data_IF_697357615367
#
_entry.id   IF_697357615367
#
_cell.length_a   1.000
_cell.length_b   1.000
_cell.length_c   1.000
_cell.angle_alpha   90.00
_cell.angle_beta   90.00
_cell.angle_gamma   90.00
#
_symmetry.space_group_name_H-M   'P 1'
#
loop_
_entity.id
_entity.type
_entity.pdbx_description
1 polymer ?
#
# COMPACT_ATOMS: atom_id res chain seq x y z
N UNK A 1 2.82 2.02 9.87
CA UNK A 1 2.66 0.40 10.46
C UNK A 1 2.32 -0.23 11.26
N UNK A 2 1.96 0.14 12.30
CA UNK A 2 1.18 -0.64 13.70
C UNK A 2 -0.33 -0.33 13.31
N UNK A 3 -0.56 0.37 12.64
CA UNK A 3 -2.70 1.12 12.38
C UNK A 3 -2.45 -0.50 11.08
N UNK A 4 -2.05 -0.57 10.05
CA UNK A 4 -1.88 -1.07 9.24
C UNK A 4 -1.63 -2.71 9.20
N UNK A 5 -0.68 -2.91 10.30
CA UNK A 5 -0.68 -4.17 10.65
C UNK A 5 -1.53 -4.75 11.55
N UNK A 6 -2.41 -4.19 12.27
CA UNK A 6 -3.48 -4.70 12.78
C UNK A 6 -4.89 -4.29 11.80
N UNK A 7 -5.15 -3.57 10.71
CA UNK A 7 -6.35 -3.83 9.99
C UNK A 7 -5.49 -4.46 8.47
N UNK A 8 -4.64 -4.23 8.25
CA UNK A 8 -3.85 -5.19 6.75
C UNK A 8 -3.87 -6.51 6.88
N UNK A 9 -3.07 -6.97 8.27
CA UNK A 9 -2.44 -7.84 8.17
C UNK A 9 -3.54 -8.64 9.54
N UNK A 10 -4.11 -8.16 10.30
CA UNK A 10 -5.46 -8.69 11.48
C UNK A 10 -6.48 -9.18 10.97
N UNK A 11 -7.26 -7.77 10.47
CA UNK A 11 -8.72 -7.76 10.00
C UNK A 11 -8.30 -8.08 8.94
N UNK A 12 -8.00 -7.84 7.53
CA UNK A 12 -8.11 -8.46 6.43
C UNK A 12 -7.57 -9.72 6.15
N UNK A 13 -6.51 -10.18 6.65
CA UNK A 13 -5.63 -11.30 6.68
C UNK A 13 -6.25 -12.37 7.60
N UNK A 14 -6.10 -12.42 8.91
CA UNK A 14 -6.62 -13.20 9.88
C UNK A 14 -8.14 -13.46 10.18
N UNK A 15 -8.71 -12.37 10.16
CA UNK A 15 -10.49 -11.98 10.15
C UNK A 15 -11.03 -12.64 8.91
N UNK A 16 -10.41 -11.43 7.62
CA UNK A 16 -11.28 -12.14 6.71
C UNK A 16 -11.08 -13.68 5.96
N UNK A 17 -9.25 -14.01 5.56
CA UNK A 17 -9.26 -14.60 5.33
C UNK A 17 -8.57 -15.96 5.43
N UNK A 18 -8.57 -16.02 6.78
CA UNK A 18 -7.32 -17.58 7.51
C UNK A 18 -8.27 -18.39 7.36
N UNK A 19 -9.60 -18.35 8.07
CA UNK A 19 -10.65 -18.86 7.88
C UNK A 19 -10.99 -19.96 7.23
N UNK A 20 -10.43 -21.52 7.29
CA UNK A 20 -10.69 -22.49 6.25
C UNK A 20 -12.13 -22.35 5.50
N UNK A 21 -13.16 -21.85 6.07
CA UNK A 21 -14.38 -22.15 5.19
C UNK A 21 -14.62 -20.72 4.63
N UNK A 22 -14.24 -19.59 4.97
CA UNK A 22 -14.02 -18.55 3.76
C UNK A 22 -13.04 -18.80 2.95
N UNK A 23 -11.93 -19.15 2.88
CA UNK A 23 -10.34 -19.75 2.44
C UNK A 23 -11.16 -20.48 0.95
N UNK A 24 -11.54 -21.36 1.47
CA UNK A 24 -12.15 -21.84 0.52
C UNK A 24 -12.46 -21.47 -1.01
N UNK A 25 -13.84 -20.42 -0.54
CA UNK A 25 -14.27 -19.59 -1.36
C UNK A 25 -13.68 -18.24 -2.07
N UNK A 26 -12.45 -17.54 -0.86
CA UNK A 26 -11.57 -16.78 -1.74
C UNK A 26 -9.99 -16.86 -1.87
N UNK A 27 -10.32 -17.96 -1.72
CA UNK A 27 -8.61 -18.59 -1.95
C UNK A 27 -8.44 -17.96 -3.55
N UNK A 28 -7.14 -16.82 -3.81
CA UNK A 28 -6.98 -16.20 -4.85
C UNK A 28 -7.51 -15.09 -5.50
N UNK A 29 -8.58 -15.03 -4.91
CA UNK A 29 -9.43 -14.03 -5.48
C UNK A 29 -8.86 -12.42 -5.49
N UNK A 30 -9.65 -11.12 -5.34
CA UNK A 30 -9.33 -9.54 -4.77
C UNK A 30 -9.14 -9.27 -3.28
N UNK A 31 -10.11 -10.23 -2.41
CA UNK A 31 -9.92 -10.32 -0.68
C UNK A 31 -8.31 -10.84 -0.26
N UNK A 32 -7.87 -10.98 -1.47
CA UNK A 32 -6.36 -11.80 -1.07
C UNK A 32 -5.26 -10.90 -1.37
N UNK A 33 -6.15 -9.62 -2.96
CA UNK A 33 -5.12 -9.04 -2.88
C UNK A 33 -5.00 -7.15 -1.74
N UNK A 34 -6.58 -7.27 -1.60
CA UNK A 34 -6.87 -6.42 -0.85
C UNK A 34 -5.71 -6.54 0.94
N UNK A 35 -5.38 -7.38 1.44
CA UNK A 35 -4.87 -8.00 2.68
C UNK A 35 -3.56 -7.80 1.97
N UNK A 36 -3.12 -8.38 0.54
CA UNK A 36 -1.50 -8.29 0.69
C UNK A 36 -1.03 -7.21 0.27
N UNK A 37 -1.48 -6.20 0.07
CA UNK A 37 -1.23 -4.67 0.05
C UNK A 37 -1.15 -4.09 1.24
N UNK A 38 -2.35 -3.94 1.85
CA UNK A 38 -2.32 -3.51 3.68
C UNK A 38 -1.74 -3.99 4.17
N UNK A 39 -1.11 -5.04 4.18
CA UNK A 39 -0.65 -5.86 5.14
C UNK A 39 1.07 -5.54 5.21
N UNK A 40 1.57 -6.07 3.39
CA UNK A 40 2.89 -6.02 2.97
C UNK A 40 3.54 -4.66 3.15
N UNK A 41 2.64 -3.48 2.34
CA UNK A 41 3.54 -2.13 2.01
C UNK A 41 2.92 -1.59 3.35
N UNK A 42 1.54 -1.40 4.20
CA UNK A 42 1.15 -0.96 5.26
C UNK A 42 1.76 -1.10 6.50
N UNK A 43 1.86 -2.44 6.23
CA UNK A 43 2.92 -2.68 7.57
C UNK A 43 4.35 -2.85 7.82
N UNK A 44 4.67 -3.29 6.95
CA UNK A 44 6.33 -3.65 6.54
C UNK A 44 7.18 -2.64 5.35
N UNK A 45 6.38 -2.05 4.86
CA UNK A 45 7.02 -0.59 3.80
C UNK A 45 6.84 0.97 4.49
N UNK A 46 5.91 0.87 5.41
CA UNK A 46 6.15 2.07 6.28
C UNK A 46 7.27 2.06 7.47
N UNK A 47 7.11 0.32 7.65
CA UNK A 47 8.14 0.27 8.75
C UNK A 47 9.34 0.50 8.00
N UNK A 48 9.94 0.15 7.28
CA UNK A 48 11.22 -0.05 6.48
C UNK A 48 11.66 1.73 6.07
N UNK A 49 10.36 2.48 5.30
CA UNK A 49 10.37 4.31 5.42
C UNK A 49 10.57 5.06 6.09
N UNK A 50 9.90 4.76 7.44
CA UNK A 50 10.69 4.75 9.04
C UNK A 50 11.67 4.94 9.50
N UNK A 51 12.61 3.33 9.18
CA UNK A 51 14.00 3.00 9.46
C UNK A 51 14.60 3.84 8.87
N UNK A 52 14.76 4.22 7.50
CA UNK A 52 15.27 4.93 6.57
C UNK A 52 15.56 6.60 6.81
N UNK A 53 14.28 7.17 7.28
CA UNK A 53 14.19 8.51 7.97
C UNK A 53 14.90 8.05 8.95
N UNK A 54 15.14 7.42 10.35
CA UNK A 54 15.72 7.17 11.47
C UNK A 54 17.29 7.00 10.82
N UNK A 55 17.56 6.43 10.09
CA UNK A 55 19.20 6.77 9.42
C UNK A 55 19.44 8.33 9.01
N UNK A 56 18.63 8.43 7.99
CA UNK A 56 18.61 9.78 7.42
C UNK A 56 19.03 10.67 8.44
N UNK A 57 17.79 10.45 9.39
CA UNK A 57 18.06 11.99 10.61
C UNK A 57 19.68 11.30 11.69
N UNK A 58 19.52 10.43 11.81
CA UNK A 58 20.88 9.94 12.66
C UNK A 58 22.30 10.55 11.88
N UNK A 59 22.63 10.32 10.62
CA UNK A 59 23.39 11.32 9.22
C UNK A 59 23.01 12.47 9.55
N UNK A 60 22.49 13.33 9.75
CA UNK A 60 22.04 14.81 9.79
C UNK A 60 22.43 15.35 11.22
N UNK A 61 22.56 14.89 11.72
CA UNK A 61 23.04 15.17 13.39
C UNK A 61 22.27 16.50 13.60
N UNK A 62 23.00 17.55 14.58
CA UNK A 62 21.96 19.21 14.36
C UNK A 62 21.63 19.87 13.18
N UNK A 63 22.10 19.36 11.92
CA UNK A 63 21.23 20.02 11.41
C UNK A 63 19.71 20.52 10.75
N UNK A 64 19.54 21.71 10.31
CA UNK A 64 18.24 21.61 10.05
C UNK A 64 17.87 20.90 8.95
N UNK A 65 16.22 20.23 9.28
CA UNK A 65 15.66 19.25 9.04
C UNK A 65 14.38 19.90 8.63
N UNK A 66 13.63 19.09 7.82
CA UNK A 66 12.65 19.06 7.23
C UNK A 66 11.50 17.59 6.91
N UNK A 67 10.43 17.32 7.74
CA UNK A 67 9.53 16.54 7.51
C UNK A 67 8.38 16.85 6.62
N UNK A 68 8.49 17.66 6.23
CA UNK A 68 7.34 18.13 5.42
C UNK A 68 7.21 17.23 4.26
N UNK A 69 8.25 16.84 3.26
CA UNK A 69 7.93 16.33 2.08
C UNK A 69 7.63 14.91 2.28
N UNK A 70 8.09 14.06 3.27
CA UNK A 70 7.81 13.02 3.84
C UNK A 70 6.57 12.99 4.81
N UNK A 71 6.15 13.75 5.35
CA UNK A 71 4.35 14.13 5.71
C UNK A 71 3.59 13.61 4.32
N UNK A 72 3.90 14.56 3.92
CA UNK A 72 3.30 14.55 2.35
C UNK A 72 3.34 13.07 1.57
N UNK A 73 4.32 12.69 1.24
CA UNK A 73 4.86 11.37 1.36
C UNK A 73 3.70 10.35 1.65
N UNK A 74 3.66 10.39 3.14
CA UNK A 74 3.04 9.28 3.74
C UNK A 74 1.90 9.40 3.56
N UNK A 75 1.29 11.05 3.83
CA UNK A 75 -0.62 10.76 3.50
C UNK A 75 -0.57 10.52 2.07
N UNK A 76 0.30 10.70 0.84
CA UNK A 76 -0.03 9.79 -0.13
C UNK A 76 -0.14 8.40 -0.26
N UNK A 77 0.55 7.94 0.49
CA UNK A 77 0.88 6.21 0.63
C UNK A 77 -0.34 6.09 1.41
N UNK A 78 -1.10 6.31 2.50
CA UNK A 78 -2.01 5.93 3.34
C UNK A 78 -3.42 6.32 2.42
N UNK A 79 -3.39 7.95 1.44
CA UNK A 79 -5.05 7.72 0.51
C UNK A 79 -4.96 6.59 -0.36
N UNK A 80 -3.37 6.81 -1.09
CA UNK A 80 -3.64 5.50 -2.55
C UNK A 80 -4.22 4.31 -1.67
N UNK A 81 -3.66 3.81 -0.80
CA UNK A 81 -4.17 2.53 -0.36
C UNK A 81 -5.70 2.68 0.01
N UNK A 82 -6.04 3.52 1.17
CA UNK A 82 -7.65 3.39 0.71
C UNK A 82 -8.47 3.47 -0.13
N UNK A 83 -8.13 4.43 -1.25
CA UNK A 83 -8.44 4.27 -2.45
C UNK A 83 -8.38 3.19 -3.15
N UNK A 84 -7.64 2.13 -3.16
CA UNK A 84 -7.07 0.77 -4.15
C UNK A 84 -8.49 -0.18 -2.74
N UNK A 85 -8.32 0.12 -1.58
CA UNK A 85 -9.34 -0.56 -0.88
C UNK A 85 -11.01 -0.63 -1.48
N UNK A 86 -11.23 0.96 -1.63
CA UNK A 86 -12.79 1.07 -1.96
C UNK A 86 -12.94 1.81 -2.72
N UNK A 87 -12.28 2.00 -3.91
CA UNK A 87 -12.37 1.91 -5.48
C UNK A 87 -12.36 0.72 -6.54
N UNK A 88 -11.30 -0.77 -5.83
CA UNK A 88 -11.11 -1.46 -6.79
C UNK A 88 -11.15 -3.13 -5.78
N UNK A 89 -10.32 -3.16 -4.66
CA UNK A 89 -10.54 -4.39 -4.02
C UNK A 89 -11.54 -5.15 -3.42
N UNK A 90 -12.44 -3.67 -2.92
CA UNK A 90 -13.45 -4.67 -1.98
C UNK A 90 -14.78 -4.75 -3.19
N UNK A 91 -15.02 -3.40 -4.08
CA UNK A 91 -15.92 -3.60 -5.23
C UNK A 91 -15.80 -4.86 -6.11
N UNK A 92 -14.90 -5.21 -6.52
CA UNK A 92 -14.35 -6.57 -7.02
C UNK A 92 -14.44 -7.58 -6.43
N UNK A 93 -14.11 -7.92 -4.56
CA UNK A 93 -13.18 -8.89 -3.69
C UNK A 93 -14.40 -9.82 -3.27
N UNK A 94 -15.47 -8.85 -3.19
CA UNK A 94 -16.81 -9.21 -2.53
C UNK A 94 -18.01 -10.22 -3.95
N UNK A 95 -18.52 -9.22 -5.07
CA UNK A 95 -18.79 -9.77 -5.88
C UNK A 95 -17.71 -10.84 -5.98
N UNK A 96 -16.90 -10.98 -6.04
CA UNK A 96 -16.41 -12.53 -6.94
C UNK A 96 -16.55 -13.52 -5.71
N UNK A 97 -16.11 -12.96 -4.54
CA UNK A 97 -16.30 -14.22 -3.12
C UNK A 97 -17.84 -14.83 -3.47
N UNK A 98 -19.03 -13.98 -3.31
CA UNK A 98 -19.94 -14.25 -3.92
C UNK A 98 -20.82 -15.31 -5.36
N UNK A 99 -19.85 -14.48 -6.49
CA UNK A 99 -19.77 -15.44 -6.89
C UNK A 99 -19.03 -17.00 -7.45
N UNK A 100 -18.21 -16.76 -6.62
CA UNK A 100 -17.70 -18.33 -7.01
C UNK A 100 -18.26 -19.22 -5.75
N UNK A 101 -19.00 -18.41 -4.75
CA UNK A 101 -20.28 -19.31 -3.80
C UNK A 101 -21.00 -19.74 -4.63
N UNK A 102 -22.05 -19.03 -5.20
CA UNK A 102 -23.30 -19.20 -6.43
C UNK A 102 -23.00 -19.91 -7.32
N UNK A 103 -21.78 -19.55 -8.16
CA UNK A 103 -21.44 -20.15 -9.59
C UNK A 103 -19.76 -20.74 -9.78
N UNK A 104 -19.56 -21.02 -8.84
CA UNK A 104 -18.19 -21.90 -8.63
C UNK A 104 -17.18 -21.34 -9.24
N UNK A 105 -15.89 -21.53 -8.62
CA UNK A 105 -14.68 -21.11 -8.83
C UNK A 105 -14.18 -20.73 -9.88
N UNK A 106 -14.33 -21.83 -11.19
CA UNK A 106 -14.09 -21.49 -12.63
C UNK A 106 -15.04 -20.22 -13.03
N UNK A 107 -16.23 -20.05 -12.65
CA UNK A 107 -17.14 -18.96 -13.42
C UNK A 107 -16.41 -17.43 -12.61
N UNK A 108 -15.85 -17.10 -11.35
CA UNK A 108 -15.68 -15.90 -10.89
C UNK A 108 -14.21 -15.78 -11.26
N UNK A 109 -13.35 -16.68 -11.94
CA UNK A 109 -12.04 -16.50 -12.93
C UNK A 109 -12.12 -16.63 -14.00
N UNK A 110 -12.91 -16.41 -14.66
CA UNK A 110 -13.81 -16.50 -16.37
C UNK A 110 -14.21 -14.92 -16.48
N UNK A 111 -13.26 -14.49 -17.69
CA UNK A 111 -13.42 -13.02 -18.54
C UNK A 111 -15.07 -12.94 -18.10
N UNK A 112 -16.03 -13.50 -18.45
CA UNK A 112 -17.64 -13.02 -17.90
C UNK A 112 -17.86 -12.85 -17.09
N UNK A 113 -17.47 -12.80 -15.47
CA UNK A 113 -17.31 -12.27 -14.64
C UNK A 113 -16.31 -11.02 -14.31
N UNK A 114 -15.35 -11.34 -14.97
CA UNK A 114 -14.49 -9.72 -15.00
C UNK A 114 -15.19 -8.90 -16.01
N UNK A 115 -15.55 -8.78 -16.92
CA UNK A 115 -16.48 -8.10 -17.95
C UNK A 115 -17.30 -7.43 -17.18
N UNK A 116 -18.40 -7.64 -15.82
CA UNK A 116 -19.01 -7.45 -15.00
C UNK A 116 -18.63 -6.34 -14.01
N UNK A 117 -17.24 -6.35 -13.88
CA UNK A 117 -16.65 -5.44 -12.87
C UNK A 117 -15.51 -4.87 -13.38
N UNK A 118 -16.01 -4.45 -15.02
CA UNK A 118 -14.18 -3.64 -15.59
C UNK A 118 -14.43 -1.89 -15.36
N UNK A 119 -15.44 -1.23 -15.05
CA UNK A 119 -15.48 -0.19 -14.27
C UNK A 119 -14.82 0.47 -12.99
N UNK A 120 -14.57 -1.12 -12.05
CA UNK A 120 -14.01 -1.17 -11.15
C UNK A 120 -12.79 -1.10 -11.12
N UNK A 121 -12.53 -2.37 -12.43
CA UNK A 121 -10.71 -2.33 -13.01
C UNK A 121 -9.93 -1.17 -12.97
N UNK A 122 -10.60 -0.12 -13.53
CA UNK A 122 -10.11 1.11 -14.01
C UNK A 122 -10.26 2.03 -12.85
N UNK A 123 -11.30 1.86 -12.11
CA UNK A 123 -10.99 2.62 -10.89
C UNK A 123 -10.14 2.43 -9.91
N UNK A 124 -9.35 1.30 -10.02
CA UNK A 124 -7.97 1.46 -9.53
C UNK A 124 -7.02 2.58 -9.61
N UNK A 125 -6.85 2.89 -11.31
CA UNK A 125 -5.92 4.04 -11.61
C UNK A 125 -6.09 5.24 -10.62
N UNK A 126 -7.32 5.76 -9.57
CA UNK A 126 -6.75 7.41 -9.39
C UNK A 126 -6.03 6.74 -7.84
N UNK A 127 -5.84 5.79 -7.26
CA UNK A 127 -5.33 5.13 -6.33
C UNK A 127 -4.08 5.10 -6.70
N UNK A 128 -3.76 3.83 -7.80
CA UNK A 128 -2.32 3.99 -8.39
C UNK A 128 -1.71 5.48 -8.59
N UNK A 129 -2.21 6.13 -9.31
CA UNK A 129 -1.84 7.84 -9.57
C UNK A 129 -1.48 8.61 -7.94
N UNK A 130 -2.06 8.44 -6.89
CA UNK A 130 -2.30 9.29 -5.78
C UNK A 130 -1.11 8.50 -5.26
N UNK A 131 -0.38 7.21 -4.74
CA UNK A 131 0.50 6.08 -4.93
C UNK A 131 1.58 6.43 -5.29
N UNK A 132 1.68 6.25 -6.45
CA UNK A 132 3.15 6.98 -7.69
C UNK A 132 3.39 8.13 -7.11
N UNK A 133 2.41 9.14 -6.89
CA UNK A 133 3.02 10.56 -6.21
C UNK A 133 3.67 10.67 -5.30
N UNK A 134 2.85 9.62 -4.26
CA UNK A 134 3.85 9.42 -2.79
C UNK A 134 5.37 8.71 -3.06
N UNK A 135 5.22 8.00 -3.78
CA UNK A 135 6.66 7.18 -4.09
C UNK A 135 7.50 8.34 -4.81
N UNK A 136 7.38 9.04 -6.23
CA UNK A 136 8.05 10.27 -6.51
C UNK A 136 8.58 11.28 -5.61
N UNK A 137 7.66 11.70 -4.89
CA UNK A 137 7.65 12.37 -3.28
C UNK A 137 8.84 12.10 -2.39
N UNK A 138 8.91 11.31 -2.44
CA UNK A 138 9.42 10.08 -1.48
C UNK A 138 11.19 10.19 -1.91
N UNK A 139 10.98 9.55 -2.79
CA UNK A 139 12.06 9.55 -3.83
C UNK A 139 13.15 10.95 -3.76
N UNK A 140 12.42 11.89 -4.20
CA UNK A 140 12.98 13.00 -4.51
C UNK A 140 13.43 13.84 -3.01
N UNK A 141 12.60 13.39 -1.83
CA UNK A 141 12.79 13.84 -0.55
C UNK A 141 14.39 12.78 -0.49
N UNK A 142 14.12 11.50 -0.41
CA UNK A 142 15.48 10.98 0.01
C UNK A 142 16.79 11.26 -0.69
N UNK A 143 16.80 12.03 -1.91
CA UNK A 143 17.71 12.33 -3.12
C UNK A 143 18.57 13.89 -2.65
N UNK A 144 17.34 14.32 -2.29
CA UNK A 144 17.47 15.79 -1.60
C UNK A 144 18.04 15.73 -0.03
N UNK A 145 17.78 15.03 0.49
CA UNK A 145 18.65 14.91 1.91
C UNK A 145 20.32 14.19 1.94
N UNK A 146 20.19 13.14 0.96
CA UNK A 146 21.04 12.38 0.67
C UNK A 146 22.66 13.84 -0.16
N UNK A 147 22.11 14.57 -0.60
CA UNK A 147 22.61 15.52 -1.59
C UNK A 147 22.90 16.45 -0.03
N UNK A 148 22.40 16.94 0.30
CA UNK A 148 22.74 17.76 0.89
C UNK A 148 23.69 16.86 2.33
N UNK A 149 23.55 15.97 2.64
CA UNK A 149 24.86 15.25 3.30
C UNK A 149 26.21 15.37 2.51
N UNK A 150 25.82 15.01 1.33
CA UNK A 150 26.85 15.05 0.36
C UNK A 150 28.06 16.26 0.10
N UNK A 151 27.21 17.28 0.44
CA UNK A 151 27.63 18.84 -0.02
C UNK A 151 28.39 18.87 1.26
N UNK A 152 28.20 18.54 2.49
CA UNK A 152 28.40 19.36 3.80
C UNK A 152 29.76 18.20 4.16
N UNK A 153 29.86 17.38 3.68
CA UNK A 153 31.17 16.13 3.51
C UNK A 153 31.91 16.77 2.94
N UNK A 154 32.00 17.29 1.68
CA UNK A 154 32.64 18.17 0.51
C UNK A 154 33.53 19.51 1.48
N UNK A 155 32.69 20.35 2.24
CA UNK A 155 32.85 21.52 2.40
C UNK A 155 33.91 21.28 3.95
N UNK A 156 34.10 19.98 4.64
CA UNK A 156 35.28 19.71 5.64
C UNK A 156 34.26 20.39 6.88
N UNK A 157 33.30 20.56 6.76
CA UNK A 157 32.18 21.12 8.25
C UNK A 157 32.23 19.35 8.89
N UNK A 158 32.82 19.06 9.57
CA UNK A 158 32.28 17.95 10.58
C UNK A 158 32.02 18.49 12.01
#
# INVERSE_FOLDING_TARGET
>A
SAFWNFVGAGVFGGGTLNAPLVNYYEHGTFLTLNHAHTAMFGAFGLLAIGLVYMALRYLNGDRAWSDRLGVWAFWLYNIGMVLWIVLNFYPIGWPQLEAVYTHGYAYARSLKFYDTTLFWQWMRMPGDIVFAAGAVLMAWDFMRKLWMQRQFARAGMT
#
